data_IF_809437946343
#
_entry.id   IF_809437946343
#
_cell.length_a   1.000
_cell.length_b   1.000
_cell.length_c   1.000
_cell.angle_alpha   90.00
_cell.angle_beta   90.00
_cell.angle_gamma   90.00
#
_symmetry.space_group_name_H-M   'P 1'
#
loop_
_entity.id
_entity.type
_entity.pdbx_description
1 polymer ?
#
# COMPACT_ATOMS: atom_id res chain seq x y z
N UNK A 1 25.57 -5.29 -44.37
CA UNK A 1 24.82 -4.78 -43.64
C UNK A 1 24.87 -5.21 -41.97
N UNK A 2 25.07 -4.55 -41.24
CA UNK A 2 24.58 -4.98 -39.57
C UNK A 2 24.37 -3.67 -39.13
N UNK A 3 23.43 -3.23 -39.00
CA UNK A 3 22.77 -2.10 -38.43
C UNK A 3 23.00 -1.89 -36.80
N UNK A 4 24.53 -1.66 -36.39
CA UNK A 4 24.11 -1.13 -35.36
C UNK A 4 23.41 -0.05 -34.58
N UNK A 5 22.83 -0.40 -33.58
CA UNK A 5 22.30 0.44 -33.11
C UNK A 5 22.69 0.73 -31.93
N UNK A 6 23.37 1.67 -31.80
CA UNK A 6 23.98 2.89 -30.65
C UNK A 6 23.27 3.12 -29.86
N UNK A 7 22.83 2.62 -28.85
CA UNK A 7 22.56 2.75 -27.51
C UNK A 7 23.47 3.79 -27.25
N UNK A 8 23.21 5.34 -26.94
CA UNK A 8 23.95 5.85 -26.28
C UNK A 8 24.55 5.93 -25.06
N UNK A 9 25.67 5.62 -24.32
CA UNK A 9 25.91 5.70 -23.09
C UNK A 9 24.77 5.88 -21.99
N UNK A 10 24.64 5.47 -21.39
CA UNK A 10 24.03 5.38 -20.18
C UNK A 10 24.37 7.16 -19.22
N UNK A 11 22.68 7.41 -19.47
CA UNK A 11 22.52 8.06 -18.35
C UNK A 11 23.19 7.00 -16.79
N UNK A 12 23.37 8.08 -16.08
CA UNK A 12 24.35 7.36 -14.93
C UNK A 12 23.25 7.40 -13.92
N UNK A 13 22.55 6.69 -14.20
CA UNK A 13 21.18 6.42 -13.05
C UNK A 13 21.90 5.53 -11.87
N UNK A 14 22.19 6.20 -10.87
CA UNK A 14 22.40 5.20 -9.77
C UNK A 14 21.68 3.22 -10.05
N UNK A 15 22.64 2.43 -10.06
CA UNK A 15 22.40 0.93 -10.63
C UNK A 15 21.54 1.10 -9.19
N UNK A 16 20.07 0.37 -9.36
CA UNK A 16 19.10 0.32 -8.38
C UNK A 16 19.57 -1.01 -7.46
N UNK A 17 19.46 -1.37 -6.50
CA UNK A 17 19.80 -2.55 -5.58
C UNK A 17 19.45 -3.67 -6.49
N UNK A 18 19.90 -4.53 -7.17
CA UNK A 18 19.41 -5.84 -7.99
C UNK A 18 19.61 -6.91 -6.19
N UNK A 19 17.85 -6.97 -6.58
CA UNK A 19 17.03 -7.64 -5.95
C UNK A 19 16.21 -8.94 -6.49
N UNK A 20 16.22 -10.55 -5.89
CA UNK A 20 15.37 -11.45 -6.19
C UNK A 20 13.89 -11.01 -6.43
N UNK A 21 13.83 -11.88 -7.60
CA UNK A 21 12.10 -11.32 -7.51
C UNK A 21 11.37 -12.03 -5.94
N UNK A 22 11.60 -12.73 -6.00
CA UNK A 22 11.22 -13.52 -4.22
C UNK A 22 11.45 -12.46 -3.53
N UNK A 23 12.63 -11.28 -3.04
CA UNK A 23 12.78 -10.42 -1.99
C UNK A 23 11.77 -9.25 -2.53
N UNK A 24 11.84 -8.74 -4.10
CA UNK A 24 10.63 -8.01 -4.83
C UNK A 24 9.68 -7.48 -3.99
N UNK A 25 9.04 -9.07 -4.10
CA UNK A 25 7.22 -9.83 -3.63
C UNK A 25 7.83 -9.61 -2.39
N UNK A 26 8.22 -10.10 -1.67
CA UNK A 26 8.39 -9.99 -0.03
C UNK A 26 8.56 -8.76 0.33
N UNK A 27 9.29 -7.65 -0.16
CA UNK A 27 9.19 -6.40 -0.08
C UNK A 27 7.80 -5.37 -0.42
N UNK A 28 7.59 -6.06 -1.31
CA UNK A 28 5.58 -5.19 -1.70
C UNK A 28 4.99 -5.57 -0.44
N UNK A 29 4.72 -6.93 -0.28
CA UNK A 29 3.93 -6.90 0.24
C UNK A 29 3.64 -6.77 2.06
N UNK A 30 5.25 -6.38 2.35
CA UNK A 30 5.28 -5.96 3.68
C UNK A 30 4.99 -4.53 3.48
N UNK A 31 5.13 -4.05 2.52
CA UNK A 31 4.75 -2.72 2.46
C UNK A 31 3.72 -2.26 2.37
N UNK A 32 2.83 -3.12 1.73
CA UNK A 32 1.47 -3.39 1.88
C UNK A 32 0.50 -3.16 3.45
N UNK A 33 1.18 -4.48 3.89
CA UNK A 33 0.61 -4.42 5.21
C UNK A 33 1.30 -3.14 6.33
N UNK A 34 2.33 -2.96 6.20
CA UNK A 34 2.75 -1.39 6.99
C UNK A 34 1.76 -0.29 6.76
N UNK A 35 1.33 -0.01 5.22
CA UNK A 35 0.45 1.08 5.08
C UNK A 35 -0.85 0.69 5.36
N UNK A 36 -1.14 -0.52 5.19
CA UNK A 36 -2.45 -0.74 6.45
C UNK A 36 -2.61 -0.74 8.04
N UNK A 37 -1.36 -1.22 8.43
CA UNK A 37 -1.34 -0.72 9.66
C UNK A 37 -1.19 0.61 10.22
N UNK A 38 -0.71 1.72 9.33
CA UNK A 38 -0.58 2.95 9.33
C UNK A 38 -1.86 3.45 8.97
N UNK A 39 -2.91 2.86 8.45
CA UNK A 39 -4.05 3.23 8.20
C UNK A 39 -4.99 3.06 9.13
N UNK A 40 -4.85 1.88 9.76
CA UNK A 40 -5.99 1.58 11.37
C UNK A 40 -4.98 2.23 12.45
N UNK A 41 -3.90 2.69 12.35
CA UNK A 41 -3.48 3.82 13.50
C UNK A 41 -4.02 5.00 13.37
N UNK A 42 -4.27 5.58 11.96
CA UNK A 42 -4.71 6.71 11.43
C UNK A 42 -6.10 7.19 12.37
N UNK A 43 -7.14 6.03 11.78
CA UNK A 43 -8.78 5.78 12.30
C UNK A 43 -8.43 5.62 14.00
N UNK A 44 -7.51 4.70 14.20
CA UNK A 44 -7.33 4.70 16.40
C UNK A 44 -7.41 6.24 16.48
N UNK A 45 -6.51 7.07 16.08
CA UNK A 45 -6.23 8.48 16.35
C UNK A 45 -7.67 9.18 16.16
N UNK A 46 -8.30 9.29 15.36
CA UNK A 46 -9.15 9.83 15.23
C UNK A 46 -10.49 9.55 15.83
N UNK A 47 -10.54 8.38 16.30
CA UNK A 47 -11.81 7.51 17.33
C UNK A 47 -11.43 8.11 18.60
N UNK A 48 -9.68 8.52 19.09
CA UNK A 48 -9.62 8.79 20.09
C UNK A 48 -9.73 10.43 20.58
N UNK A 49 -9.91 11.23 18.88
CA UNK A 49 -10.10 12.51 19.47
C UNK A 49 -11.52 13.00 19.36
N UNK A 50 -12.55 12.17 18.65
CA UNK A 50 -14.00 11.83 19.26
C UNK A 50 -14.51 11.89 20.40
N UNK A 51 -13.41 10.28 21.21
CA UNK A 51 -13.42 9.86 22.17
C UNK A 51 -13.32 11.48 23.61
N UNK A 52 -12.23 11.70 22.82
CA UNK A 52 -11.85 13.29 23.91
C UNK A 52 -12.65 14.52 23.68
N UNK A 53 -13.08 14.50 22.60
CA UNK A 53 -13.94 15.50 22.46
C UNK A 53 -15.72 15.39 23.18
N UNK A 54 -15.80 14.37 23.12
CA UNK A 54 -16.96 14.20 24.14
C UNK A 54 -16.80 13.93 25.43
N UNK A 55 -15.94 13.88 25.67
CA UNK A 55 -15.85 14.49 27.37
C UNK A 55 -15.24 15.22 27.91
N UNK A 56 -14.87 16.55 26.97
CA UNK A 56 -14.83 17.82 27.41
C UNK A 56 -16.09 18.64 27.73
N UNK A 57 -15.96 18.97 29.01
CA UNK A 57 -17.06 19.90 29.60
C UNK A 57 -17.65 21.00 28.87
N UNK A 58 -16.48 21.51 28.08
CA UNK A 58 -17.20 22.81 27.61
C UNK A 58 -16.67 22.75 25.99
N UNK A 59 -16.84 22.04 25.22
CA UNK A 59 -16.63 21.66 24.10
C UNK A 59 -18.31 22.09 23.47
N UNK A 60 -18.99 23.14 22.83
CA UNK A 60 -20.10 23.42 22.14
C UNK A 60 -20.14 22.37 21.30
N UNK A 61 -21.88 22.31 20.60
CA UNK A 61 -22.15 21.40 19.65
C UNK A 61 -21.84 22.02 18.01
N UNK A 62 -21.50 23.04 17.99
CA UNK A 62 -20.83 23.37 16.80
C UNK A 62 -19.24 23.30 16.44
N UNK A 63 -18.63 23.13 18.05
CA UNK A 63 -17.45 22.45 17.46
C UNK A 63 -17.06 21.21 17.73
N UNK A 64 -18.63 20.17 18.46
CA UNK A 64 -18.01 19.01 18.17
C UNK A 64 -18.36 18.21 17.04
N UNK A 65 -19.17 19.28 15.95
CA UNK A 65 -19.83 18.89 14.94
C UNK A 65 -18.45 19.58 13.68
N UNK A 66 -17.36 20.58 14.41
CA UNK A 66 -16.29 20.79 13.35
C UNK A 66 -15.12 19.48 13.29
N UNK A 67 -15.67 18.86 14.79
CA UNK A 67 -14.13 17.79 14.96
C UNK A 67 -14.76 16.66 14.20
N UNK A 68 -16.01 16.46 14.44
CA UNK A 68 -16.49 15.13 13.53
C UNK A 68 -16.61 14.81 11.96
N UNK A 69 -16.71 16.50 11.65
CA UNK A 69 -16.38 16.71 10.28
C UNK A 69 -14.88 16.43 9.92
N UNK A 70 -14.18 17.16 10.79
CA UNK A 70 -12.66 16.79 10.50
C UNK A 70 -12.39 15.35 10.51
N UNK A 71 -12.84 14.41 11.57
CA UNK A 71 -13.08 12.87 11.61
C UNK A 71 -13.44 12.15 10.23
N UNK A 72 -15.09 12.23 10.08
CA UNK A 72 -15.14 12.06 8.63
C UNK A 72 -14.64 12.28 7.88
N UNK A 73 -13.77 13.67 6.97
CA UNK A 73 -12.87 13.45 6.09
C UNK A 73 -11.36 12.77 5.94
N UNK A 74 -11.23 12.23 7.35
CA UNK A 74 -10.04 11.16 7.21
C UNK A 74 -10.50 9.94 7.04
N UNK A 75 -11.69 9.80 7.41
CA UNK A 75 -12.29 7.95 6.98
C UNK A 75 -12.18 7.86 5.47
N UNK A 76 -12.69 9.18 5.05
CA UNK A 76 -12.91 8.97 3.59
C UNK A 76 -11.39 9.08 2.79
N UNK A 77 -10.87 9.52 3.14
CA UNK A 77 -9.61 9.32 2.77
C UNK A 77 -8.61 8.13 3.12
N UNK A 78 -8.78 7.71 4.15
CA UNK A 78 -8.41 6.24 4.44
C UNK A 78 -9.38 5.40 3.71
N UNK A 79 -10.52 5.08 3.51
CA UNK A 79 -11.14 3.97 2.33
C UNK A 79 -10.48 4.29 1.03
N UNK A 80 -10.21 5.72 0.43
CA UNK A 80 -9.94 5.63 -0.80
C UNK A 80 -8.03 5.00 -0.86
N UNK A 81 -7.78 4.79 0.39
CA UNK A 81 -6.02 4.50 0.42
C UNK A 81 -6.03 2.76 0.52
N UNK A 82 -7.42 2.30 1.19
CA UNK A 82 -7.22 0.96 1.36
C UNK A 82 -7.94 0.50 0.13
N UNK A 83 -8.58 1.38 -0.55
CA UNK A 83 -8.87 0.52 -1.69
C UNK A 83 -7.59 0.47 -2.66
N UNK A 84 -6.84 1.92 -3.00
CA UNK A 84 -5.23 1.81 -3.54
C UNK A 84 -4.54 1.09 -3.03
N UNK A 85 -4.38 -0.13 -1.97
CA UNK A 85 -3.71 -0.76 -1.37
C UNK A 85 -4.46 -1.97 -2.03
N UNK A 86 -5.12 -2.29 -1.50
CA UNK A 86 -6.07 -3.77 -2.41
C UNK A 86 -5.88 -3.70 -3.90
N UNK A 87 -5.78 -2.62 -4.49
CA UNK A 87 -5.66 -2.85 -6.09
C UNK A 87 -4.20 -2.93 -6.42
N UNK A 88 -3.24 -2.65 -5.90
CA UNK A 88 -2.04 -3.01 -5.19
C UNK A 88 -1.12 -4.36 -5.27
N UNK A 89 -2.35 -4.92 -3.97
CA UNK A 89 -2.57 -6.22 -4.02
C UNK A 89 -2.77 -7.45 -4.91
N UNK A 90 -4.01 -6.64 -5.54
CA UNK A 90 -4.56 -7.14 -6.61
C UNK A 90 -3.77 -7.30 -8.00
N UNK A 91 -2.96 -6.61 -8.11
CA UNK A 91 -1.80 -6.10 -9.40
C UNK A 91 -0.46 -7.10 -8.74
N UNK A 92 -0.20 -7.25 -7.83
CA UNK A 92 1.07 -8.15 -7.28
C UNK A 92 0.76 -9.65 -7.89
N UNK A 93 -0.61 -9.80 -6.85
CA UNK A 93 -1.39 -11.54 -7.03
C UNK A 93 -1.93 -11.64 -8.59
N UNK A 94 -1.96 -10.64 -9.99
CA UNK A 94 -2.30 -11.31 -11.08
C UNK A 94 -0.76 -11.19 -11.98
N UNK A 95 0.40 -10.87 -11.45
CA UNK A 95 1.29 -10.66 -11.92
C UNK A 95 2.33 -11.72 -11.72
N UNK A 96 2.11 -12.39 -10.52
CA UNK A 96 2.89 -13.42 -9.71
C UNK A 96 2.52 -14.77 -10.56
N UNK A 97 3.10 -15.08 -11.67
CA UNK A 97 3.09 -16.65 -12.24
C UNK A 97 3.17 -17.88 -11.64
N UNK A 98 2.47 -18.57 -11.36
CA UNK A 98 2.89 -19.69 -10.03
C UNK A 98 2.55 -20.73 -11.04
N UNK A 99 4.18 -21.24 -11.77
CA UNK A 99 4.01 -22.58 -12.28
C UNK A 99 3.59 -23.51 -11.75
N UNK A 100 2.05 -24.06 -12.25
CA UNK A 100 1.98 -25.38 -12.04
C UNK A 100 3.05 -26.65 -11.72
N UNK A 101 3.38 -27.22 -10.52
CA UNK A 101 3.96 -28.08 -10.02
C UNK A 101 3.77 -29.57 -11.00
N UNK A 102 3.25 -29.44 -12.32
CA UNK A 102 3.08 -30.24 -13.30
C UNK A 102 3.92 -31.44 -12.95
N UNK A 103 3.25 -32.63 -12.05
CA UNK A 103 4.09 -33.64 -11.59
C UNK A 103 5.20 -34.83 -12.94
N UNK A 104 6.37 -34.20 -12.26
CA UNK A 104 7.49 -35.31 -12.86
C UNK A 104 7.22 -36.86 -12.33
N UNK A 105 5.87 -37.28 -12.68
CA UNK A 105 5.55 -38.79 -13.08
C UNK A 105 5.90 -39.24 -14.69
N UNK A 106 7.11 -39.28 -14.50
CA UNK A 106 7.92 -40.17 -15.69
C UNK A 106 8.22 -41.25 -14.94
N UNK A 107 7.06 -42.46 -14.87
CA UNK A 107 7.64 -43.55 -14.81
C UNK A 107 7.88 -43.95 -16.14
N UNK A 108 9.17 -44.27 -16.53
CA UNK A 108 9.52 -45.56 -17.16
C UNK A 108 11.18 -46.27 -17.51
#
# INVERSE_FOLDING_TARGET
MITETNCTPTLECPALPRVTLDQAVIDLLESIALQESALSHILCAESQKMKTAMALEEVDLCKLLEINDSATNMVHAVANLELALKDKLEFISNNLYYPSTENTTTAQ
#
